data_IF_371448283779
#
_entry.id   IF_371448283779
#
_cell.length_a   1.000
_cell.length_b   1.000
_cell.length_c   1.000
_cell.angle_alpha   90.00
_cell.angle_beta   90.00
_cell.angle_gamma   90.00
#
_symmetry.space_group_name_H-M   'P 1'
#
loop_
_entity.id
_entity.type
_entity.pdbx_description
1 polymer ?
#
# COMPACT_ATOMS: atom_id res chain seq x y z
N UNK A 1 3.34 -6.31 16.37
CA UNK A 1 3.57 -6.86 15.17
C UNK A 1 4.48 -7.19 14.22
N UNK A 2 5.37 -7.66 13.98
CA UNK A 2 6.21 -7.28 12.94
C UNK A 2 6.22 -8.52 11.47
N UNK A 3 6.26 -7.86 10.55
CA UNK A 3 6.17 -9.37 9.22
C UNK A 3 7.02 -8.29 8.14
N UNK A 4 8.07 -9.21 7.77
CA UNK A 4 8.75 -8.78 6.36
C UNK A 4 8.81 -9.75 5.33
N UNK A 5 9.49 -9.43 4.45
CA UNK A 5 10.27 -10.52 3.67
C UNK A 5 11.59 -9.59 3.14
N UNK A 6 11.90 -10.05 2.31
CA UNK A 6 13.09 -9.39 1.84
C UNK A 6 13.00 -8.18 1.60
N UNK A 7 12.07 -7.70 0.72
CA UNK A 7 11.78 -6.22 -0.01
C UNK A 7 10.24 -5.49 0.33
N UNK A 8 9.92 -5.91 2.04
CA UNK A 8 8.82 -4.84 2.38
C UNK A 8 9.16 -5.38 3.61
N UNK A 9 8.32 -4.53 4.77
CA UNK A 9 8.02 -4.63 6.37
C UNK A 9 7.17 -4.44 6.72
N UNK A 10 6.52 -4.94 7.52
CA UNK A 10 4.58 -4.61 7.81
C UNK A 10 4.61 -4.46 9.40
N UNK A 11 4.98 -3.27 10.37
CA UNK A 11 4.60 -3.79 12.04
C UNK A 11 2.93 -2.97 12.42
N UNK A 12 2.15 -3.62 13.40
CA UNK A 12 1.58 -3.11 14.31
C UNK A 12 1.85 -3.35 15.61
N UNK A 13 2.02 -2.50 16.41
CA UNK A 13 2.20 -2.64 17.52
C UNK A 13 1.47 -1.59 18.72
N UNK A 14 0.27 -1.36 19.19
CA UNK A 14 -0.58 -0.67 19.63
C UNK A 14 0.12 0.02 20.90
N UNK A 15 1.03 -0.85 21.60
CA UNK A 15 1.90 -0.13 22.32
C UNK A 15 2.92 0.64 22.32
N UNK A 16 3.12 0.89 21.29
CA UNK A 16 4.20 2.47 20.68
C UNK A 16 2.86 3.37 20.61
N UNK A 17 1.63 3.40 21.00
CA UNK A 17 0.63 4.62 20.98
C UNK A 17 0.46 5.31 19.61
N UNK A 18 0.61 6.20 19.50
CA UNK A 18 -0.11 7.10 17.95
C UNK A 18 0.40 6.83 16.77
N UNK A 19 1.44 6.55 16.59
CA UNK A 19 2.35 5.74 15.37
C UNK A 19 2.64 4.22 15.94
N UNK A 20 1.35 3.53 15.90
CA UNK A 20 1.32 2.25 15.50
C UNK A 20 1.22 1.20 14.72
N UNK A 21 1.53 1.89 13.29
CA UNK A 21 1.56 1.10 12.06
C UNK A 21 3.05 1.24 11.97
N UNK A 22 3.63 0.57 10.71
CA UNK A 22 4.99 0.82 10.28
C UNK A 22 4.80 -0.04 9.05
N UNK A 23 4.92 0.81 7.65
CA UNK A 23 5.40 0.43 6.40
C UNK A 23 6.16 0.44 5.69
N UNK A 24 7.32 -0.26 4.95
CA UNK A 24 8.54 0.33 4.75
C UNK A 24 9.10 -1.27 3.66
N UNK A 25 10.65 -0.85 3.49
CA UNK A 25 11.48 -1.96 2.55
C UNK A 25 12.59 -2.16 3.05
N UNK A 26 13.61 -2.43 2.38
CA UNK A 26 14.61 -3.67 3.00
C UNK A 26 15.28 -2.24 3.99
N UNK A 27 15.94 -1.44 3.52
CA UNK A 27 16.13 -0.28 4.55
C UNK A 27 15.83 1.05 4.84
N UNK A 28 14.66 1.27 4.83
CA UNK A 28 13.49 2.22 5.39
C UNK A 28 12.37 1.67 6.02
N UNK A 29 11.78 2.33 6.89
CA UNK A 29 10.43 2.33 7.23
C UNK A 29 9.86 3.82 7.38
N UNK A 30 8.55 4.02 7.50
CA UNK A 30 7.93 4.98 7.80
C UNK A 30 6.84 4.20 9.21
N UNK A 31 6.46 5.33 9.84
CA UNK A 31 5.31 4.60 11.37
C UNK A 31 4.71 5.54 10.78
N UNK A 32 3.22 4.91 10.71
CA UNK A 32 2.04 5.42 10.44
C UNK A 32 0.84 5.74 11.73
N UNK A 33 -0.06 6.28 11.60
CA UNK A 33 -1.25 6.67 12.62
C UNK A 33 -2.04 5.29 12.44
N UNK A 34 -2.85 4.77 13.00
CA UNK A 34 -4.25 3.97 12.97
C UNK A 34 -4.83 4.23 11.32
N UNK A 35 -5.72 5.50 11.34
CA UNK A 35 -6.09 6.32 10.29
C UNK A 35 -5.36 6.23 9.14
N UNK A 36 -3.99 6.73 9.30
CA UNK A 36 -2.98 6.49 8.04
C UNK A 36 -3.02 5.56 7.23
N UNK A 37 -2.94 4.31 8.00
CA UNK A 37 -2.74 2.86 7.50
C UNK A 37 -4.24 2.17 6.88
N UNK A 38 -5.50 2.62 8.07
CA UNK A 38 -6.37 2.38 7.31
C UNK A 38 -7.28 3.05 5.49
N UNK A 39 -6.75 3.82 5.59
CA UNK A 39 -7.21 4.77 4.51
C UNK A 39 -6.06 4.20 3.39
N UNK A 40 -5.35 3.96 3.67
CA UNK A 40 -4.16 2.73 2.85
C UNK A 40 -4.73 1.64 2.72
N UNK A 41 -5.05 1.15 3.37
CA UNK A 41 -5.88 -0.51 3.28
C UNK A 41 -7.03 0.32 2.50
N UNK A 42 -7.59 1.11 2.66
CA UNK A 42 -9.13 1.54 1.81
C UNK A 42 -9.34 1.66 0.50
N UNK A 43 -7.49 2.16 0.14
CA UNK A 43 -7.68 2.88 -1.24
C UNK A 43 -6.92 1.68 -2.01
N UNK A 44 -6.62 1.19 -1.57
CA UNK A 44 -5.77 0.10 -2.24
C UNK A 44 -6.70 -0.96 -2.76
N UNK A 45 -7.39 -1.80 -1.41
CA UNK A 45 -8.77 -2.39 -1.78
C UNK A 45 -9.56 -1.72 -3.22
N UNK A 46 -9.79 -0.61 -2.78
CA UNK A 46 -10.46 0.37 -4.11
C UNK A 46 -9.90 -0.05 -5.33
N UNK A 47 -8.60 0.42 -5.49
CA UNK A 47 -7.23 0.00 -6.56
C UNK A 47 -7.34 -1.53 -7.34
N UNK A 48 -6.98 -2.16 -5.85
CA UNK A 48 -7.65 -3.83 -6.67
C UNK A 48 -8.85 -4.35 -7.45
N UNK A 49 -9.88 -3.96 -6.95
CA UNK A 49 -11.21 -3.83 -7.52
C UNK A 49 -11.12 -3.18 -8.38
N UNK A 50 -10.70 -1.76 -8.90
CA UNK A 50 -10.67 -1.67 -10.55
C UNK A 50 -10.16 -2.80 -11.14
N UNK A 51 -8.65 -2.72 -10.91
CA UNK A 51 -7.71 -4.10 -11.97
C UNK A 51 -9.11 -4.88 -12.19
N UNK A 52 -9.63 -5.64 -11.20
CA UNK A 52 -10.50 -6.84 -11.49
C UNK A 52 -12.00 -6.09 -12.31
N UNK A 53 -12.12 -5.63 -12.32
CA UNK A 53 -13.26 -5.33 -13.38
C UNK A 53 -12.62 -4.85 -14.88
N UNK A 54 -11.01 -4.47 -14.86
CA UNK A 54 -10.52 -4.67 -15.86
C UNK A 54 -9.93 -5.90 -16.64
N UNK A 55 -10.13 -6.57 -15.55
CA UNK A 55 -9.32 -8.15 -15.91
C UNK A 55 -10.23 -8.65 -17.16
N UNK A 56 -11.74 -9.03 -17.36
CA UNK A 56 -12.08 -9.03 -18.18
C UNK A 56 -12.72 -8.62 -19.64
N UNK A 57 -11.69 -7.41 -19.73
CA UNK A 57 -11.67 -6.33 -20.93
C UNK A 57 -10.48 -6.51 -21.31
N UNK A 58 -9.07 -6.99 -20.96
CA UNK A 58 -7.84 -6.64 -21.04
C UNK A 58 -7.57 -8.05 -21.16
N UNK A 59 -6.74 -7.78 -22.79
CA UNK A 59 -5.80 -8.43 -22.73
C UNK A 59 -4.49 -8.75 -22.19
N UNK A 60 -3.86 -10.36 -21.64
CA UNK A 60 -3.04 -10.52 -20.91
C UNK A 60 -2.09 -9.10 -20.89
N UNK A 61 -1.62 -9.18 -22.44
CA UNK A 61 -0.29 -7.93 -22.55
C UNK A 61 -0.71 -6.71 -22.20
N UNK A 62 -1.72 -6.31 -22.24
CA UNK A 62 -2.26 -4.87 -22.00
C UNK A 62 -1.85 -4.40 -20.85
N UNK A 63 -1.03 -2.71 -20.56
CA UNK A 63 -0.85 -2.20 -19.50
C UNK A 63 -1.79 -1.46 -18.81
N UNK A 64 -1.88 -1.99 -17.30
CA UNK A 64 -3.06 -0.63 -16.70
C UNK A 64 -2.12 0.44 -16.17
N UNK A 65 -2.97 1.70 -16.03
CA UNK A 65 -2.18 2.63 -15.59
C UNK A 65 -3.51 3.24 -14.72
N UNK A 66 -3.33 3.33 -13.00
CA UNK A 66 -4.74 3.60 -12.23
C UNK A 66 -3.93 4.44 -11.29
N UNK A 67 -4.76 5.73 -10.73
CA UNK A 67 -4.19 6.64 -9.96
C UNK A 67 -5.41 6.46 -9.15
N UNK A 68 -5.01 7.15 -7.76
CA UNK A 68 -6.02 7.50 -6.92
C UNK A 68 -5.32 8.17 -5.59
N UNK A 69 -6.10 9.34 -5.14
CA UNK A 69 -5.71 10.30 -4.01
C UNK A 69 -6.60 11.02 -3.68
N UNK A 70 -6.74 10.57 -1.99
CA UNK A 70 -7.05 11.15 -1.04
C UNK A 70 -6.26 11.26 0.22
N UNK A 71 -5.79 12.69 0.27
CA UNK A 71 -5.01 12.67 1.14
C UNK A 71 -4.99 12.48 2.34
N UNK A 72 -4.20 11.85 3.23
CA UNK A 72 -2.69 11.85 3.21
C UNK A 72 -2.03 11.71 1.85
N UNK A 73 -2.60 10.50 1.03
CA UNK A 73 -2.42 9.23 0.24
C UNK A 73 -1.95 10.17 -1.59
N UNK A 74 -1.20 9.50 -1.66
CA UNK A 74 -1.46 9.40 -3.10
C UNK A 74 -0.65 8.18 -4.01
N UNK A 75 -1.33 7.19 -4.83
CA UNK A 75 -1.41 6.10 -5.25
C UNK A 75 -1.27 6.10 -6.82
N UNK A 76 -0.18 5.16 -7.73
CA UNK A 76 -0.42 5.10 -8.61
C UNK A 76 0.17 3.32 -8.62
N UNK A 77 -1.14 2.84 -9.59
CA UNK A 77 -0.41 1.31 -9.92
C UNK A 77 -0.40 1.25 -11.84
N UNK A 78 0.89 0.22 -11.98
CA UNK A 78 1.05 0.44 -13.18
C UNK A 78 2.03 -1.29 -13.38
N UNK A 79 1.03 -1.70 -14.55
CA UNK A 79 1.76 -2.62 -15.17
C UNK A 79 0.80 -3.39 -15.79
N UNK A 80 0.41 -4.73 -15.69
CA UNK A 80 -0.38 -5.97 -16.69
C UNK A 80 -1.20 -5.94 -15.42
N UNK A 81 -2.87 -6.70 -15.30
CA UNK A 81 -3.61 -7.16 -14.76
C UNK A 81 -3.44 -8.33 -13.84
N UNK A 82 -2.13 -9.02 -13.62
CA UNK A 82 -1.24 -10.20 -12.92
C UNK A 82 -0.07 -9.91 -12.48
N UNK A 83 0.20 -8.94 -12.72
CA UNK A 83 1.48 -8.03 -12.30
C UNK A 83 1.81 -6.85 -12.58
N UNK A 84 1.61 -6.05 -11.08
CA UNK A 84 1.52 -4.45 -11.40
C UNK A 84 2.42 -4.14 -10.27
N UNK A 85 3.17 -2.41 -10.49
CA UNK A 85 4.22 -2.08 -8.88
C UNK A 85 2.87 -1.02 -8.34
N UNK A 86 3.28 -0.59 -7.37
CA UNK A 86 2.79 0.43 -6.57
C UNK A 86 3.91 1.84 -6.32
N UNK A 87 3.50 2.86 -6.56
CA UNK A 87 3.87 4.31 -6.10
C UNK A 87 3.09 5.33 -5.11
N UNK A 88 3.61 5.29 -3.85
CA UNK A 88 3.15 5.92 -2.38
C UNK A 88 3.77 7.29 -2.75
N UNK A 89 2.49 8.25 -2.25
CA UNK A 89 3.01 9.18 -1.79
C UNK A 89 2.17 9.70 -0.66
N UNK A 90 2.93 10.04 0.23
CA UNK A 90 2.24 10.27 1.77
C UNK A 90 2.73 11.48 2.07
N UNK A 91 1.64 12.58 2.22
CA UNK A 91 1.93 14.20 2.68
C UNK A 91 1.03 13.97 3.95
N UNK A 92 1.70 14.24 5.56
CA UNK A 92 0.94 14.52 6.61
C UNK A 92 -0.07 15.60 6.13
N UNK A 93 -1.14 15.38 6.92
CA UNK A 93 -2.62 16.90 6.98
C UNK A 93 -1.34 18.06 7.72
N UNK A 94 -0.41 17.72 8.66
CA UNK A 94 0.08 19.02 9.37
C UNK A 94 0.94 19.22 8.36
N UNK A 95 1.41 18.73 7.18
CA UNK A 95 2.31 18.58 6.42
C UNK A 95 4.10 18.62 6.81
N UNK A 96 4.23 18.23 8.14
CA UNK A 96 4.86 17.81 8.94
C UNK A 96 5.92 16.12 8.44
N UNK A 97 5.25 15.33 8.01
CA UNK A 97 5.79 14.14 7.39
C UNK A 97 5.47 14.01 5.90
N UNK A 98 6.80 13.84 5.35
CA UNK A 98 6.32 13.99 3.66
C UNK A 98 6.89 12.38 3.48
N UNK A 99 7.04 11.72 2.25
CA UNK A 99 7.70 10.49 2.22
C UNK A 99 7.04 9.67 0.70
N UNK A 100 8.12 9.48 -0.47
CA UNK A 100 7.77 8.44 -1.57
C UNK A 100 8.06 7.00 -1.39
N UNK A 101 6.88 6.15 -1.93
CA UNK A 101 7.49 4.88 -1.27
C UNK A 101 7.14 4.62 -2.79
N UNK A 102 8.05 3.51 -3.64
CA UNK A 102 7.84 2.19 -4.12
C UNK A 102 8.09 1.27 -3.91
N UNK A 103 7.20 0.27 -4.63
CA UNK A 103 7.60 -1.07 -4.66
C UNK A 103 7.25 -1.97 -6.29
N UNK A 104 8.66 -2.77 -6.71
CA UNK A 104 8.25 -3.27 -7.72
C UNK A 104 7.31 -4.53 -7.75
N UNK A 105 6.81 -4.80 -8.96
CA UNK A 105 6.64 -6.51 -9.52
C UNK A 105 7.52 -7.35 -9.17
N UNK A 106 7.11 -8.56 -8.34
CA UNK A 106 5.88 -8.89 -8.11
C UNK A 106 5.96 -8.49 -6.54
N UNK A 107 6.74 -7.34 -5.69
CA UNK A 107 6.82 -7.13 -4.19
C UNK A 107 5.55 -6.79 -3.85
N UNK A 108 4.94 -5.62 -5.38
CA UNK A 108 3.81 -4.77 -4.63
C UNK A 108 2.61 -5.45 -4.39
N UNK A 109 2.44 -6.58 -5.12
CA UNK A 109 1.34 -7.60 -4.65
C UNK A 109 1.13 -8.34 -3.36
N UNK A 110 2.59 -9.07 -3.49
CA UNK A 110 2.72 -9.31 -1.78
C UNK A 110 2.61 -8.42 -0.71
N UNK A 111 2.93 -7.15 -0.64
CA UNK A 111 2.74 -5.73 0.36
C UNK A 111 1.11 -5.67 0.21
N UNK A 112 0.46 -5.22 -0.56
CA UNK A 112 -0.94 -5.32 -0.46
C UNK A 112 -1.36 -6.46 0.02
N UNK A 113 -1.43 -7.70 -0.34
CA UNK A 113 -1.57 -9.07 0.43
C UNK A 113 -1.74 -8.75 1.98
N UNK A 114 -0.18 -8.50 2.50
CA UNK A 114 -0.19 -8.49 3.58
C UNK A 114 -0.73 -7.17 4.91
N UNK A 115 -1.06 -6.17 3.95
CA UNK A 115 -1.83 -5.19 4.47
C UNK A 115 -3.13 -5.31 4.75
N UNK A 116 -3.61 -5.96 3.72
CA UNK A 116 -4.84 -6.58 3.74
C UNK A 116 -5.28 -7.12 4.85
N UNK A 117 -3.99 -8.26 5.24
CA UNK A 117 -4.40 -9.03 6.29
C UNK A 117 -4.20 -8.98 7.55
N UNK A 118 -2.97 -7.98 7.87
CA UNK A 118 -2.86 -6.92 8.70
C UNK A 118 -4.21 -6.09 9.14
N UNK A 119 -4.66 -5.59 8.37
CA UNK A 119 -5.81 -4.59 8.94
C UNK A 119 -7.33 -6.05 9.03
N UNK A 120 -7.50 -6.68 8.45
CA UNK A 120 -8.54 -7.42 8.91
C UNK A 120 -8.61 -8.52 9.88
N UNK A 121 -7.47 -8.98 10.17
CA UNK A 121 -7.44 -9.81 11.57
C UNK A 121 -7.06 -8.86 12.55
N UNK A 122 -7.32 -7.78 12.36
CA UNK A 122 -7.58 -6.85 13.87
C UNK A 122 -9.11 -6.78 14.33
N UNK A 123 -9.20 -7.25 15.59
CA UNK A 123 -10.21 -7.14 16.51
C UNK A 123 -10.34 -6.29 17.41
#
# INVERSE_FOLDING_TARGET
MLREEKNWRLSKDFKKGKYCFLIGANNWSIELQKSEFYLLYLLLIRLNEQVLELTNQLMDEELISLEIEQLPWYIELEGKKNAWDLRLIFESQEHTRSFEMYWPIPIAQNLFYEIKKMWESMD
#
